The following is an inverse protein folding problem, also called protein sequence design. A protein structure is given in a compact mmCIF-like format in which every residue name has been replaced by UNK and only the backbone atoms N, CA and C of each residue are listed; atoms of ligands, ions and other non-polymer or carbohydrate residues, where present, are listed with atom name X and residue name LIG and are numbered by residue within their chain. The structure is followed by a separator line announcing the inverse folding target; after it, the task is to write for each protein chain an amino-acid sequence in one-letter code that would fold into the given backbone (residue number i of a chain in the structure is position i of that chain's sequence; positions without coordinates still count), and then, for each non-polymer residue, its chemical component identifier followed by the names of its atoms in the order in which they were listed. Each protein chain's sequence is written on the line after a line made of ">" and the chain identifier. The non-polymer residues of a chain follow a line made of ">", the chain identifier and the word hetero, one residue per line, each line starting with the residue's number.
data_IF_389860780067
#
_entry.id   IF_389860780067
#
_cell.length_a   1.000
_cell.length_b   1.000
_cell.length_c   1.000
_cell.angle_alpha   90.00
_cell.angle_beta   90.00
_cell.angle_gamma   90.00
#
_symmetry.space_group_name_H-M   'P 1'
#
loop_
_entity.id
_entity.type
_entity.pdbx_description
1 polymer ?
#
# COMPACT_ATOMS: atom_id res chain seq x y z
N UNK A 1 -3.91 -6.83 -22.27
CA UNK A 1 -6.31 -7.22 -22.29
C UNK A 1 -6.46 -7.06 -20.53
N UNK A 2 -7.38 -6.51 -20.47
CA UNK A 2 -7.95 -6.48 -18.71
C UNK A 2 -7.75 -7.30 -17.94
N UNK A 3 -7.14 -7.57 -17.21
CA UNK A 3 -7.21 -8.83 -16.02
C UNK A 3 -8.11 -8.41 -14.99
N UNK A 4 -8.59 -7.91 -14.50
CA UNK A 4 -10.10 -7.83 -13.87
C UNK A 4 -11.14 -6.92 -14.65
N UNK A 5 -12.66 -7.47 -14.58
CA UNK A 5 -13.64 -6.40 -14.90
C UNK A 5 -14.51 -6.60 -14.00
N UNK A 6 -14.52 -4.85 -14.00
CA UNK A 6 -15.41 -4.47 -12.37
C UNK A 6 -16.95 -3.98 -12.88
N UNK A 7 -17.87 -4.70 -12.66
CA UNK A 7 -19.31 -4.51 -12.78
C UNK A 7 -19.54 -3.73 -11.96
N UNK A 8 -20.68 -2.19 -11.58
CA UNK A 8 -20.90 -1.35 -10.05
C UNK A 8 -22.96 -1.89 -10.80
N UNK A 9 -23.66 -2.65 -9.49
CA UNK A 9 -25.01 -2.32 -9.96
C UNK A 9 -25.46 -1.36 -8.98
N UNK A 10 -24.44 -0.77 -8.92
CA UNK A 10 -25.24 0.49 -7.86
C UNK A 10 -26.70 1.33 -8.20
N UNK A 11 -26.52 1.50 -9.61
CA UNK A 11 -27.96 2.07 -10.69
C UNK A 11 -28.57 1.32 -10.96
N UNK A 12 -28.40 -0.13 -11.14
CA UNK A 12 -29.54 -1.27 -11.49
C UNK A 12 -30.36 -1.79 -11.06
N UNK A 13 -31.46 -1.74 -11.08
CA UNK A 13 -32.62 -2.23 -10.73
C UNK A 13 -33.11 -3.59 -10.78
N UNK A 14 -32.67 -3.85 -12.02
CA UNK A 14 -33.02 -5.57 -12.01
C UNK A 14 -32.23 -6.36 -13.81
N UNK A 15 -31.80 -7.23 -13.49
CA UNK A 15 -31.92 -7.86 -14.96
C UNK A 15 -32.65 -8.82 -15.56
N UNK A 16 -32.81 -8.59 -16.20
CA UNK A 16 -33.96 -9.71 -17.39
C UNK A 16 -32.80 -10.87 -18.36
N UNK A 17 -33.66 -11.74 -18.99
CA UNK A 17 -33.25 -12.50 -19.61
C UNK A 17 -32.17 -12.69 -20.54
N UNK A 18 -31.98 -11.32 -21.53
CA UNK A 18 -31.29 -10.69 -22.58
C UNK A 18 -29.67 -10.22 -21.44
N UNK A 19 -30.06 -9.66 -20.59
CA UNK A 19 -28.59 -8.78 -19.96
C UNK A 19 -28.11 -9.85 -18.98
N UNK A 20 -28.80 -11.07 -18.75
CA UNK A 20 -27.95 -12.64 -18.11
C UNK A 20 -27.53 -13.31 -19.29
N UNK A 21 -28.12 -13.46 -20.02
CA UNK A 21 -27.19 -14.09 -21.58
C UNK A 21 -26.49 -13.59 -21.96
N UNK A 22 -26.37 -11.84 -21.92
CA UNK A 22 -24.85 -11.45 -22.05
C UNK A 22 -24.17 -11.49 -21.17
N UNK A 23 -23.98 -11.53 -19.67
CA UNK A 23 -23.15 -12.18 -18.72
C UNK A 23 -22.61 -13.49 -18.96
N UNK A 24 -23.47 -14.48 -19.29
CA UNK A 24 -22.80 -15.39 -20.02
C UNK A 24 -21.78 -15.73 -20.86
N UNK A 25 -22.04 -14.64 -21.93
CA UNK A 25 -21.13 -14.46 -23.02
C UNK A 25 -19.86 -14.03 -22.59
N UNK A 26 -20.14 -12.74 -21.78
CA UNK A 26 -18.73 -12.12 -21.02
C UNK A 26 -18.10 -12.61 -20.48
N UNK A 27 -18.59 -14.01 -19.32
CA UNK A 27 -18.07 -14.67 -18.55
C UNK A 27 -17.12 -15.64 -19.67
N UNK A 28 -17.81 -16.27 -20.55
CA UNK A 28 -16.62 -17.17 -21.64
C UNK A 28 -15.51 -16.28 -22.34
N UNK A 29 -15.62 -15.23 -22.40
CA UNK A 29 -14.63 -14.18 -22.99
C UNK A 29 -13.80 -14.11 -21.75
N UNK A 30 -14.02 -13.76 -20.61
CA UNK A 30 -13.27 -13.63 -19.75
C UNK A 30 -12.26 -14.61 -19.16
N UNK A 31 -13.16 -16.28 -19.65
CA UNK A 31 -12.48 -17.24 -19.37
C UNK A 31 -11.09 -17.58 -20.15
N UNK A 32 -12.10 -17.26 -20.85
CA UNK A 32 -10.85 -17.52 -22.77
C UNK A 32 -9.36 -16.38 -22.87
N UNK A 33 -9.31 -15.41 -21.43
CA UNK A 33 -8.82 -14.34 -21.72
C UNK A 33 -8.20 -14.18 -20.40
N UNK A 34 -8.56 -15.18 -19.27
CA UNK A 34 -7.81 -14.79 -18.08
C UNK A 34 -7.96 -14.18 -17.00
N UNK A 35 -9.10 -13.33 -17.38
CA UNK A 35 -9.95 -12.24 -17.15
C UNK A 35 -10.96 -12.31 -15.26
N UNK A 36 -10.72 -12.13 -14.81
CA UNK A 36 -11.47 -12.44 -13.32
C UNK A 36 -12.41 -11.11 -13.58
N UNK A 37 -14.15 -11.60 -13.26
CA UNK A 37 -15.53 -10.74 -13.24
C UNK A 37 -15.77 -10.51 -11.76
N UNK A 38 -15.32 -8.61 -11.54
CA UNK A 38 -16.04 -8.73 -10.31
C UNK A 38 -17.61 -7.95 -10.43
N UNK A 39 -18.08 -8.43 -9.25
CA UNK A 39 -19.79 -8.09 -8.88
C UNK A 39 -20.08 -6.91 -7.97
N UNK A 40 -20.19 -5.71 -7.98
CA UNK A 40 -20.38 -5.10 -6.64
C UNK A 40 -21.62 -4.21 -6.54
N UNK A 41 -22.30 -4.23 -5.42
CA UNK A 41 -23.80 -3.93 -5.11
C UNK A 41 -24.53 -5.10 -5.82
N UNK A 42 -24.42 -5.84 -5.69
CA UNK A 42 -25.23 -6.67 -6.48
C UNK A 42 -26.64 -7.37 -5.99
N UNK A 43 -27.70 -6.79 -5.93
CA UNK A 43 -28.79 -7.55 -5.28
C UNK A 43 -29.06 -8.75 -5.27
N UNK A 44 -29.72 -9.09 -3.95
CA UNK A 44 -30.23 -10.87 -3.76
C UNK A 44 -31.14 -10.77 -4.93
N UNK A 45 -32.14 -10.25 -5.75
CA UNK A 45 -32.90 -11.04 -6.72
C UNK A 45 -32.02 -11.26 -7.85
N UNK A 46 -30.62 -10.28 -8.37
CA UNK A 46 -30.08 -10.23 -9.09
C UNK A 46 -29.03 -11.29 -9.07
N UNK A 47 -28.38 -11.48 -7.49
CA UNK A 47 -27.30 -12.85 -7.45
C UNK A 47 -28.33 -14.25 -8.02
N UNK A 48 -29.27 -14.36 -7.51
CA UNK A 48 -30.23 -15.68 -8.01
C UNK A 48 -30.22 -15.50 -9.46
N UNK A 49 -30.48 -14.55 -10.19
CA UNK A 49 -30.78 -14.41 -11.50
C UNK A 49 -29.36 -14.73 -12.24
N UNK A 50 -28.15 -14.23 -11.78
CA UNK A 50 -26.85 -14.46 -12.33
C UNK A 50 -26.43 -16.25 -11.58
N UNK A 51 -27.11 -16.75 -10.98
CA UNK A 51 -26.71 -18.08 -10.19
C UNK A 51 -26.76 -18.71 -10.88
N UNK A 52 -25.79 -20.25 -11.13
CA UNK A 52 -25.95 -21.41 -12.15
C UNK A 52 -25.71 -21.06 -13.43
N UNK A 53 -25.65 -19.78 -13.66
CA UNK A 53 -25.27 -19.77 -15.25
C UNK A 53 -23.68 -19.07 -14.98
N UNK A 54 -23.86 -17.73 -14.68
CA UNK A 54 -22.67 -16.71 -14.49
C UNK A 54 -22.01 -16.76 -13.03
N UNK A 55 -22.44 -16.79 -11.84
CA UNK A 55 -22.12 -17.36 -10.58
C UNK A 55 -22.21 -18.81 -10.19
N UNK A 56 -21.01 -19.90 -10.64
CA UNK A 56 -21.02 -20.67 -10.53
C UNK A 56 -20.04 -21.50 -9.57
N UNK A 57 -20.30 -22.42 -8.95
CA UNK A 57 -19.07 -22.68 -7.71
C UNK A 57 -18.44 -23.42 -8.19
N UNK A 58 -18.29 -24.15 -9.56
CA UNK A 58 -17.17 -24.74 -10.25
C UNK A 58 -15.81 -24.09 -11.41
N UNK A 59 -15.85 -22.12 -11.20
CA UNK A 59 -15.49 -21.39 -11.57
C UNK A 59 -15.50 -20.46 -10.47
N UNK A 60 -15.06 -20.46 -9.27
CA UNK A 60 -15.01 -19.50 -7.89
C UNK A 60 -13.81 -18.91 -8.05
N UNK A 61 -12.75 -19.19 -8.69
CA UNK A 61 -11.28 -18.38 -8.85
C UNK A 61 -12.08 -17.36 -10.31
N UNK A 62 -12.75 -17.60 -11.23
CA UNK A 62 -12.50 -16.42 -12.45
C UNK A 62 -14.09 -15.44 -11.80
N UNK A 63 -14.87 -15.28 -10.61
CA UNK A 63 -15.57 -14.34 -9.54
C UNK A 63 -15.82 -14.40 -8.67
N UNK A 64 -15.91 -12.46 -8.55
CA UNK A 64 -15.95 -12.46 -7.18
C UNK A 64 -16.90 -11.53 -7.26
N UNK A 65 -17.69 -11.55 -5.52
CA UNK A 65 -18.97 -10.63 -5.54
C UNK A 65 -18.54 -9.47 -4.40
N UNK A 66 -19.20 -8.09 -4.36
CA UNK A 66 -18.44 -7.67 -3.42
C UNK A 66 -19.84 -6.55 -2.47
N UNK A 67 -19.72 -6.36 -1.33
CA UNK A 67 -21.06 -4.80 -1.26
C UNK A 67 -21.07 -3.98 -1.63
N UNK A 68 -19.64 -3.21 -2.05
CA UNK A 68 -19.91 -2.15 -2.46
C UNK A 68 -18.24 -2.13 -3.44
N UNK A 69 -18.50 -1.27 -4.45
CA UNK A 69 -17.43 -0.45 -4.64
C UNK A 69 -15.86 -0.64 -4.49
N UNK A 70 -15.98 0.29 -3.29
CA UNK A 70 -14.75 0.49 -2.35
C UNK A 70 -13.67 -1.03 -1.93
N UNK A 71 -14.57 -2.19 -1.42
CA UNK A 71 -14.06 -3.17 -1.35
C UNK A 71 -13.49 -4.14 -2.74
N UNK A 72 -14.70 -4.15 -3.82
CA UNK A 72 -14.13 -4.58 -4.96
C UNK A 72 -12.98 -4.33 -5.64
N UNK A 73 -12.19 -2.80 -5.63
CA UNK A 73 -11.16 -2.73 -6.21
C UNK A 73 -10.43 -2.57 -5.63
N UNK A 74 -10.61 -2.81 -3.96
CA UNK A 74 -9.59 -2.87 -2.84
C UNK A 74 -9.23 -4.64 -2.98
N UNK A 75 -10.13 -5.25 -3.01
CA UNK A 75 -10.02 -6.72 -3.47
C UNK A 75 -8.98 -6.96 -4.74
N UNK A 76 -9.48 -5.94 -5.83
CA UNK A 76 -8.63 -6.34 -7.10
C UNK A 76 -7.21 -5.32 -7.00
N UNK A 77 -6.84 -4.50 -6.21
CA UNK A 77 -5.98 -4.00 -6.25
C UNK A 77 -4.73 -5.06 -5.48
N UNK A 78 -5.42 -6.06 -3.88
CA UNK A 78 -4.58 -6.86 -3.05
C UNK A 78 -4.29 -7.98 -4.53
N UNK A 79 -4.98 -8.51 -4.96
CA UNK A 79 -4.68 -9.62 -6.37
C UNK A 79 -4.40 -9.11 -7.19
N UNK A 80 -3.93 -8.15 -7.67
CA UNK A 80 -2.61 -7.59 -8.52
C UNK A 80 -1.17 -7.42 -7.55
N UNK A 81 -1.26 -6.77 -6.58
CA UNK A 81 0.05 -7.44 -5.53
C UNK A 81 0.23 -8.60 -5.70
N UNK A 82 -0.81 -9.68 -5.34
CA UNK A 82 -0.15 -10.95 -4.99
C UNK A 82 0.48 -11.72 -5.96
N UNK A 83 0.31 -11.24 -7.57
CA UNK A 83 0.30 -11.87 -8.81
C UNK A 83 1.57 -11.35 -9.20
N UNK A 84 1.77 -10.18 -8.76
CA UNK A 84 2.94 -9.46 -8.48
C UNK A 84 3.85 -10.17 -7.59
N UNK A 85 3.37 -10.45 -6.40
CA UNK A 85 4.43 -11.34 -5.53
C UNK A 85 4.55 -12.44 -6.19
N UNK A 86 3.91 -13.50 -6.68
CA UNK A 86 4.21 -14.65 -6.92
C UNK A 86 5.13 -14.44 -8.29
N UNK A 87 5.19 -13.22 -9.40
CA UNK A 87 6.28 -13.27 -10.43
C UNK A 87 7.23 -12.19 -10.01
N UNK A 88 7.33 -11.87 -8.89
CA UNK A 88 8.88 -11.05 -7.99
C UNK A 88 8.39 -9.77 -8.29
N UNK A 89 7.05 -8.82 -8.45
CA UNK A 89 7.75 -7.60 -8.84
C UNK A 89 6.32 -6.93 -8.07
N UNK A 90 6.36 -6.50 -6.91
CA UNK A 90 5.67 -5.72 -6.35
C UNK A 90 5.35 -4.21 -6.45
N UNK A 91 4.53 -3.84 -7.41
CA UNK A 91 3.92 -2.64 -7.72
C UNK A 91 4.82 -1.29 -7.83
N UNK A 92 5.24 -0.29 -8.24
CA UNK A 92 6.45 0.66 -8.31
C UNK A 92 6.49 1.20 -10.03
N UNK A 93 6.45 2.66 -9.83
CA UNK A 93 6.26 3.41 -10.86
C UNK A 93 7.49 2.65 -12.04
N UNK A 94 6.57 3.71 -13.70
CA UNK A 94 7.80 2.99 -14.55
C UNK A 94 8.98 3.31 -14.79
N UNK A 95 9.47 4.54 -13.73
CA UNK A 95 10.64 4.50 -13.70
C UNK A 95 12.19 3.87 -13.51
N UNK A 96 11.27 3.59 -12.17
CA UNK A 96 12.42 2.20 -11.39
C UNK A 96 12.91 1.10 -12.18
N UNK A 97 12.07 0.49 -13.17
CA UNK A 97 12.55 -0.73 -14.18
C UNK A 97 13.82 -0.75 -14.30
N UNK A 98 14.45 -0.01 -14.45
CA UNK A 98 15.96 -0.82 -14.91
C UNK A 98 16.86 -1.30 -14.16
N UNK A 99 16.88 -0.59 -12.82
CA UNK A 99 17.92 -1.04 -11.56
C UNK A 99 17.23 -1.98 -10.85
N UNK A 100 16.08 -2.45 -10.30
CA UNK A 100 15.42 -3.12 -9.51
C UNK A 100 15.48 -4.71 -9.18
N UNK A 101 15.71 -5.73 -10.40
CA UNK A 101 15.64 -6.46 -11.06
C UNK A 101 16.60 -7.44 -10.47
N UNK A 102 17.86 -6.88 -9.86
CA UNK A 102 18.90 -7.53 -9.02
C UNK A 102 18.43 -7.64 -7.34
N UNK A 103 18.04 -6.69 -7.04
CA UNK A 103 17.96 -6.09 -5.81
C UNK A 103 16.59 -6.87 -4.77
N UNK A 104 15.40 -7.09 -5.32
CA UNK A 104 14.65 -7.90 -4.31
C UNK A 104 14.26 -9.16 -4.05
N UNK A 105 15.29 -9.76 -4.54
CA UNK A 105 15.42 -11.28 -4.10
C UNK A 105 16.13 -11.82 -3.08
N UNK A 106 16.64 -11.15 -2.23
CA UNK A 106 16.41 -11.39 -0.42
C UNK A 106 15.92 -10.02 0.38
N UNK A 107 15.55 -10.68 1.67
CA UNK A 107 14.48 -10.46 2.22
C UNK A 107 14.59 -8.94 2.80
N UNK A 108 15.00 -7.60 2.28
CA UNK A 108 15.09 -6.40 2.76
C UNK A 108 14.43 -5.58 1.49
N UNK A 109 13.27 -5.61 1.61
CA UNK A 109 12.83 -4.24 0.29
C UNK A 109 12.92 -3.09 0.32
N UNK A 110 13.77 -2.20 1.76
CA UNK A 110 14.07 -0.75 2.06
C UNK A 110 15.70 -1.23 1.91
N UNK A 111 16.63 -1.91 2.37
CA UNK A 111 17.69 -2.11 1.81
C UNK A 111 17.71 -1.78 0.71
N UNK A 112 17.37 -2.26 -0.65
CA UNK A 112 17.63 -2.21 -1.87
C UNK A 112 16.92 -0.86 -2.74
N UNK A 113 16.46 -0.27 -2.00
CA UNK A 113 15.72 0.99 -2.26
C UNK A 113 16.86 1.77 -1.78
N UNK A 114 16.92 1.80 -1.15
CA UNK A 114 18.50 2.39 -0.71
C UNK A 114 19.86 2.76 -1.12
N UNK A 115 19.81 1.10 -1.28
CA UNK A 115 21.14 1.34 -2.17
C UNK A 115 21.27 1.87 -3.32
N UNK A 116 19.96 1.67 -4.31
CA UNK A 116 19.97 2.15 -5.71
C UNK A 116 19.79 3.58 -5.84
N UNK A 117 19.65 4.44 -4.66
CA UNK A 117 19.92 6.13 -5.03
C UNK A 117 20.96 6.58 -4.11
N UNK A 118 22.04 5.85 -3.77
CA UNK A 118 23.58 6.02 -3.89
C UNK A 118 23.85 6.22 -4.95
N UNK A 119 24.48 6.96 -5.84
CA UNK A 119 25.55 7.21 -6.53
C UNK A 119 26.76 6.21 -7.14
N UNK A 120 26.83 5.60 -7.85
CA UNK A 120 27.71 4.50 -8.34
C UNK A 120 29.19 4.87 -8.04
N UNK A 121 29.09 6.57 -7.97
CA UNK A 121 30.68 6.91 -7.42
C UNK A 121 30.79 6.81 -5.77
N UNK A 122 29.54 6.79 -5.51
CA UNK A 122 29.92 6.24 -3.62
C UNK A 122 29.65 5.13 -3.62
N UNK A 123 30.13 4.13 -3.99
CA UNK A 123 29.48 2.35 -3.67
C UNK A 123 30.55 2.22 -2.27
N UNK A 124 29.76 2.66 -1.24
CA UNK A 124 29.75 2.08 -0.14
C UNK A 124 28.39 0.47 -0.07
N UNK A 125 28.78 -0.29 -0.54
CA UNK A 125 28.05 -1.60 0.08
C UNK A 125 28.26 -1.41 1.62
N UNK A 126 26.76 -1.08 2.40
CA UNK A 126 27.06 -0.69 3.85
C UNK A 126 26.30 0.00 4.14
N UNK A 127 25.89 1.48 3.57
CA UNK A 127 25.83 2.77 3.75
C UNK A 127 23.97 2.29 4.44
N UNK A 128 23.40 1.18 4.60
CA UNK A 128 22.65 1.18 5.64
C UNK A 128 23.01 0.54 6.90
N UNK A 129 24.58 -0.45 6.46
CA UNK A 129 24.62 -1.47 7.57
C UNK A 129 25.12 -0.19 8.55
N UNK A 130 25.83 1.07 8.02
CA UNK A 130 26.63 1.95 9.34
C UNK A 130 25.52 2.54 9.33
N UNK A 131 23.84 2.61 9.22
CA UNK A 131 22.70 3.90 9.93
C UNK A 131 22.20 2.57 10.75
N UNK A 132 22.17 1.07 10.57
CA UNK A 132 21.72 -0.43 11.05
C UNK A 132 22.17 -0.12 12.71
N UNK A 133 23.15 0.68 13.08
CA UNK A 133 23.41 0.53 14.60
C UNK A 133 22.31 1.64 15.51
N UNK A 134 22.37 2.55 14.48
CA UNK A 134 21.20 3.87 14.96
C UNK A 134 20.08 3.78 15.11
N UNK A 135 19.50 2.50 14.77
CA UNK A 135 18.00 2.05 14.29
C UNK A 135 17.63 1.13 15.58
N UNK A 136 16.33 0.62 16.28
CA UNK A 136 16.19 -0.35 17.00
C UNK A 136 15.25 -1.32 16.44
N UNK A 137 15.33 -2.04 16.23
CA UNK A 137 14.36 -3.54 15.53
C UNK A 137 13.22 -3.55 16.88
N UNK A 138 12.08 -3.37 16.61
CA UNK A 138 10.87 -3.97 17.85
C UNK A 138 10.02 -4.53 16.79
N UNK A 139 9.49 -5.94 17.69
CA UNK A 139 8.20 -6.29 17.31
C UNK A 139 7.26 -6.17 18.18
N UNK A 140 5.64 -5.35 17.92
CA UNK A 140 5.07 -4.77 18.33
C UNK A 140 3.43 -5.40 18.57
N UNK A 141 3.09 -4.86 19.45
CA UNK A 141 1.54 -6.35 19.19
C UNK A 141 1.01 -5.05 18.60
N UNK A 142 -0.18 -6.04 18.34
CA UNK A 142 -2.04 -5.15 17.71
C UNK A 142 -2.29 -4.14 18.73
N UNK A 143 -2.83 -3.36 18.63
CA UNK A 143 -3.44 -1.99 19.12
C UNK A 143 -2.02 -1.08 19.64
N UNK A 144 -0.90 -1.29 19.41
CA UNK A 144 0.09 -0.44 19.82
C UNK A 144 -0.03 0.87 18.93
N UNK A 145 -0.03 2.43 19.57
CA UNK A 145 0.27 3.41 18.98
C UNK A 145 2.27 3.23 18.87
N UNK A 146 2.66 3.39 17.49
CA UNK A 146 3.69 3.95 17.27
C UNK A 146 4.02 5.45 17.40
N UNK A 147 2.90 6.10 16.57
CA UNK A 147 2.59 7.47 17.26
C UNK A 147 1.67 8.05 17.87
N UNK A 148 1.23 9.25 18.69
CA UNK A 148 -0.10 10.11 19.01
C UNK A 148 -0.27 11.27 18.69
N UNK A 149 -1.24 11.50 18.32
CA UNK A 149 -1.42 13.30 17.27
C UNK A 149 -1.22 14.00 18.77
N UNK A 150 -1.02 14.84 18.35
CA UNK A 150 -0.30 16.64 19.21
C UNK A 150 1.04 15.73 20.27
N UNK A 151 1.38 14.80 20.32
CA UNK A 151 2.41 14.34 20.88
C UNK A 151 3.98 15.01 20.28
N UNK A 152 4.79 15.57 21.06
CA UNK A 152 6.27 15.77 20.12
C UNK A 152 6.95 14.43 18.89
N UNK A 153 7.50 15.15 18.16
CA UNK A 153 7.84 14.29 17.36
C UNK A 153 9.15 12.96 18.20
N UNK A 154 8.96 11.95 17.73
CA UNK A 154 9.48 10.77 18.75
C UNK A 154 10.88 10.21 17.27
N UNK A 155 10.73 9.95 16.01
CA UNK A 155 11.23 9.56 15.06
C UNK A 155 10.45 9.07 14.03
N UNK A 156 11.23 7.83 13.31
CA UNK A 156 10.79 7.68 12.24
C UNK A 156 10.57 6.42 12.23
N UNK A 157 8.98 5.41 12.16
CA UNK A 157 9.09 4.30 11.92
C UNK A 157 9.12 3.63 10.52
N UNK A 158 9.94 2.56 10.21
CA UNK A 158 9.95 1.78 8.76
C UNK A 158 9.00 0.18 9.27
N UNK A 159 8.03 0.29 8.80
CA UNK A 159 7.68 -0.78 8.68
C UNK A 159 7.77 -1.88 7.93
N UNK A 160 8.59 -2.87 8.74
CA UNK A 160 9.46 -3.80 7.72
C UNK A 160 8.48 -5.01 7.49
N UNK A 161 7.18 -5.68 8.93
CA UNK A 161 6.40 -6.52 8.71
C UNK A 161 5.07 -6.23 8.69
N UNK A 162 4.02 -6.67 8.71
CA UNK A 162 2.45 -6.67 9.28
C UNK A 162 1.95 -5.29 8.87
N UNK A 163 0.92 -4.70 9.80
CA UNK A 163 -0.16 -3.53 9.04
C UNK A 163 -0.53 -2.23 10.35
N UNK A 164 0.09 -1.14 9.77
CA UNK A 164 -0.47 -0.17 10.62
C UNK A 164 -1.79 0.76 9.78
N UNK A 165 -2.48 1.59 10.70
CA UNK A 165 -3.28 2.66 10.36
C UNK A 165 -3.35 3.73 10.83
N UNK A 166 -3.41 5.09 10.02
CA UNK A 166 -3.33 6.49 10.32
C UNK A 166 -4.54 6.81 10.50
N UNK A 167 -4.88 7.36 11.64
CA UNK A 167 -6.03 7.51 12.85
C UNK A 167 -5.94 9.50 13.18
N UNK A 168 -6.63 10.07 12.42
CA UNK A 168 -6.80 11.54 12.45
C UNK A 168 -8.15 12.20 13.57
N UNK A 169 -7.54 12.17 14.76
CA UNK A 169 -8.78 12.47 16.13
C UNK A 169 -9.08 13.88 15.32
N UNK A 170 -10.67 14.33 15.04
CA UNK A 170 -11.18 15.77 15.19
C UNK A 170 -11.81 16.49 16.38
N UNK A 171 -11.92 17.33 16.03
CA UNK A 171 -12.28 18.51 16.92
C UNK A 171 -13.24 17.77 18.18
N UNK A 172 -14.29 16.63 18.01
CA UNK A 172 -15.11 16.59 18.71
C UNK A 172 -14.65 14.91 19.26
N UNK A 173 -13.03 14.61 19.15
CA UNK A 173 -12.71 13.79 20.29
C UNK A 173 -12.83 12.25 19.10
N UNK A 174 -13.58 12.48 17.77
CA UNK A 174 -13.63 10.93 17.05
C UNK A 174 -12.64 10.74 16.04
N UNK A 175 -11.91 9.51 16.27
CA UNK A 175 -11.00 9.09 15.72
C UNK A 175 -11.45 8.66 14.27
N UNK A 176 -10.79 9.60 13.56
CA UNK A 176 -11.44 9.12 11.75
C UNK A 176 -9.98 8.52 10.97
N UNK A 177 -10.46 6.97 10.41
CA UNK A 177 -9.55 6.17 10.05
C UNK A 177 -9.35 7.40 8.68
N UNK A 178 -7.73 7.62 8.16
CA UNK A 178 -7.16 7.98 6.90
C UNK A 178 -6.90 7.17 5.58
N UNK A 179 -5.71 6.51 6.44
CA UNK A 179 -5.11 5.04 5.84
C UNK A 179 -4.83 3.82 6.45
N UNK A 180 -4.70 2.68 5.83
CA UNK A 180 -4.26 1.69 6.29
C UNK A 180 -2.90 1.53 5.50
N UNK A 181 -1.98 0.54 5.92
CA UNK A 181 -0.54 0.74 5.03
C UNK A 181 0.22 -0.69 5.79
N UNK A 182 1.06 -1.37 4.99
CA UNK A 182 1.56 -2.48 5.31
C UNK A 182 3.04 -2.35 5.14
N UNK A 183 4.35 -3.76 4.73
CA UNK A 183 5.46 -3.55 4.76
C UNK A 183 5.90 -2.52 3.70
N UNK A 184 7.39 -2.21 4.04
CA UNK A 184 7.59 -1.49 3.15
C UNK A 184 7.25 0.41 3.50
N UNK A 185 6.67 0.91 4.10
CA UNK A 185 6.18 2.36 4.47
C UNK A 185 6.58 2.85 5.44
N UNK A 186 7.30 3.75 5.34
CA UNK A 186 7.77 5.01 6.57
C UNK A 186 6.56 5.99 7.35
N UNK A 187 6.53 6.02 8.35
CA UNK A 187 5.38 7.27 9.21
C UNK A 187 6.60 7.66 10.34
N UNK A 188 6.16 9.13 10.57
CA UNK A 188 6.73 9.73 11.70
C UNK A 188 7.78 10.96 10.94
N UNK A 189 7.74 11.28 9.57
CA UNK A 189 8.32 11.70 8.84
C UNK A 189 7.95 13.42 8.81
N UNK A 190 7.01 13.57 9.04
CA UNK A 190 6.10 14.65 8.96
C UNK A 190 6.88 15.66 10.49
N UNK A 191 6.51 14.85 11.26
CA UNK A 191 7.26 15.42 12.27
C UNK A 191 8.82 16.01 13.05
N UNK A 192 9.27 14.59 12.02
CA UNK A 192 10.64 14.27 12.63
C UNK A 192 11.80 15.41 11.47
N UNK A 193 10.88 15.57 10.37
CA UNK A 193 11.62 16.75 9.60
C UNK A 193 10.91 18.22 9.81
N UNK A 194 10.29 18.41 9.98
CA UNK A 194 9.10 19.68 10.34
C UNK A 194 9.40 20.14 12.06
N UNK A 195 9.88 19.35 12.98
CA UNK A 195 10.03 19.97 14.10
C UNK A 195 8.78 19.85 15.15
N UNK A 196 7.10 19.51 14.42
CA UNK A 196 5.96 20.02 14.74
C UNK A 196 5.45 18.48 15.38
N UNK A 197 4.43 18.48 16.11
CA UNK A 197 3.68 17.63 16.94
C UNK A 197 2.84 17.04 15.66
N UNK A 198 2.99 15.23 15.88
CA UNK A 198 2.72 14.35 15.66
C UNK A 198 1.14 15.09 15.05
N UNK A 199 0.63 15.17 13.76
CA UNK A 199 -0.34 15.34 12.94
C UNK A 199 -1.81 14.66 12.93
N UNK A 200 -1.36 13.15 13.34
CA UNK A 200 -2.09 11.99 13.15
C UNK A 200 -1.39 10.63 14.21
N UNK A 201 -2.16 9.76 14.77
CA UNK A 201 -1.73 8.97 15.42
C UNK A 201 -1.69 7.29 14.03
N UNK A 202 -0.59 6.74 14.69
CA UNK A 202 -0.58 5.46 13.99
C UNK A 202 -0.39 4.63 15.14
N UNK A 203 -0.74 3.38 14.55
CA UNK A 203 -1.63 2.64 15.63
C UNK A 203 -1.78 0.54 14.60
N UNK A 204 -0.90 -0.01 15.56
CA UNK A 204 -0.75 -1.57 14.65
C UNK A 204 -1.80 -2.06 14.15
N UNK A 205 -2.33 -3.11 13.02
CA UNK A 205 -3.73 -3.24 13.35
C UNK A 205 -3.65 -5.02 13.53
N UNK A 206 -2.70 -5.53 13.40
CA UNK A 206 -1.66 -6.75 13.46
C UNK A 206 -0.20 -6.92 14.33
N UNK A 207 0.03 -7.81 14.71
CA UNK A 207 1.66 -7.99 14.93
C UNK A 207 1.97 -8.03 14.17
N UNK A 208 3.31 -6.71 14.07
CA UNK A 208 4.47 -6.22 13.24
C UNK A 208 5.33 -5.94 13.76
N UNK A 209 6.54 -5.95 13.06
CA UNK A 209 7.86 -5.50 13.15
C UNK A 209 8.22 -4.28 12.31
N UNK A 210 9.05 -3.40 13.09
CA UNK A 210 9.24 -2.04 12.55
C UNK A 210 10.49 -2.00 13.05
N UNK A 211 11.72 -0.91 12.31
CA UNK A 211 12.76 -0.63 12.18
C UNK A 211 12.31 0.77 12.74
N UNK A 212 13.27 1.30 14.22
CA UNK A 212 12.73 2.81 15.02
C UNK A 212 13.91 3.42 14.80
N UNK A 213 14.15 5.08 14.20
CA UNK A 213 15.09 5.79 13.94
C UNK A 213 14.58 6.77 15.15
N UNK A 214 15.18 7.07 16.17
CA UNK A 214 14.76 8.33 16.95
C UNK A 214 15.38 9.69 15.73
N UNK A 215 14.68 10.77 16.62
CA UNK A 215 15.42 12.29 16.16
C UNK A 215 16.90 12.78 16.80
N UNK A 216 16.78 11.94 17.84
CA UNK A 216 18.29 11.97 18.41
C UNK A 216 19.27 11.24 17.52
N UNK A 217 18.95 10.22 17.23
CA UNK A 217 19.71 9.17 16.65
C UNK A 217 20.00 9.98 14.84
N UNK A 218 18.74 10.66 14.60
CA UNK A 218 18.69 10.95 12.73
C UNK A 218 20.07 12.08 13.14
N UNK A 219 19.81 12.94 14.38
CA UNK A 219 20.92 14.43 14.53
C UNK A 219 22.35 14.03 14.56
N UNK A 220 22.50 12.44 15.44
CA UNK A 220 23.77 12.31 15.51
C UNK A 220 24.66 11.89 14.40
N UNK A 221 23.51 10.86 13.25
CA UNK A 221 24.19 10.26 11.66
C UNK A 221 24.09 11.53 11.08
N UNK A 222 23.30 13.06 11.22
CA UNK A 222 23.68 13.95 10.08
C UNK A 222 25.06 14.80 10.81
N UNK A 223 25.34 14.86 11.91
CA UNK A 223 26.77 15.53 12.55
C UNK A 223 27.84 14.63 12.10
N UNK A 224 27.76 13.08 12.30
CA UNK A 224 28.88 12.53 11.85
C UNK A 224 29.19 11.32 10.92
N UNK A 225 28.30 11.63 9.89
CA UNK A 225 27.95 10.67 8.36
C UNK A 225 27.27 11.53 7.80
N UNK A 226 27.88 12.63 6.77
CA UNK A 226 27.17 13.45 6.00
C UNK A 226 26.67 13.15 4.97
N UNK A 227 27.77 12.02 4.27
CA UNK A 227 27.47 11.51 3.07
C UNK A 227 26.71 10.33 2.99
N UNK A 228 26.21 9.38 4.30
CA UNK A 228 25.20 8.57 4.40
C UNK A 228 23.79 9.50 4.37
N UNK A 229 23.82 10.57 5.35
CA UNK A 229 22.61 11.16 5.53
C UNK A 229 21.82 12.10 4.67
N UNK A 230 22.84 12.61 3.49
CA UNK A 230 22.76 13.14 2.12
C UNK A 230 21.92 12.31 1.51
N UNK A 231 22.33 11.16 1.20
CA UNK A 231 21.71 10.16 0.51
C UNK A 231 20.26 9.33 1.40
N UNK A 232 19.73 9.00 2.98
CA UNK A 232 18.99 8.92 3.46
C UNK A 232 17.83 10.10 3.38
N UNK A 233 18.64 11.59 3.39
CA UNK A 233 17.22 12.70 3.26
C UNK A 233 16.91 12.77 1.81
N UNK A 234 17.68 12.11 0.70
CA UNK A 234 17.16 11.82 -0.84
C UNK A 234 16.24 11.24 -1.10
N UNK A 235 16.54 9.58 -0.27
CA UNK A 235 15.74 8.79 -0.11
C UNK A 235 14.10 9.09 0.28
N UNK A 236 14.18 9.93 1.25
CA UNK A 236 12.91 10.46 1.82
C UNK A 236 12.42 11.59 1.32
N UNK A 237 13.29 12.16 0.77
CA UNK A 237 12.26 12.73 0.04
C UNK A 237 12.18 12.31 -1.40
N UNK A 238 12.59 11.78 -2.26
CA UNK A 238 11.85 11.08 -3.47
C UNK A 238 10.70 10.14 -2.66
N UNK A 239 10.73 8.96 -1.81
CA UNK A 239 9.49 8.43 -1.09
C UNK A 239 7.73 9.42 -0.94
N UNK A 240 8.96 10.73 -0.12
CA UNK A 240 7.46 12.24 -0.01
C UNK A 240 6.92 12.29 -1.55
N UNK A 241 8.19 12.66 -2.23
CA UNK A 241 7.47 13.15 -3.74
C UNK A 241 6.43 12.17 -4.43
N UNK A 242 6.44 10.81 -4.37
CA UNK A 242 6.07 9.53 -4.94
C UNK A 242 4.48 9.78 -4.20
N UNK A 243 4.43 9.69 -3.07
CA UNK A 243 3.05 9.76 -2.21
C UNK A 243 2.82 10.90 -2.75
N UNK A 244 2.94 11.85 -2.73
CA UNK A 244 2.47 13.14 -2.82
C UNK A 244 1.62 13.44 -4.34
N UNK A 245 2.53 12.79 -5.15
CA UNK A 245 2.29 12.74 -7.12
C UNK A 245 0.78 11.97 -6.97
N UNK A 246 1.00 10.37 -6.04
CA UNK A 246 -0.10 9.58 -5.68
C UNK A 246 -1.52 10.12 -5.20
N UNK A 247 -1.33 10.68 -4.18
CA UNK A 247 -2.53 11.69 -3.36
C UNK A 247 -3.24 12.93 -4.17
N UNK A 248 -2.54 13.36 -4.99
CA UNK A 248 -2.64 14.22 -6.09
C UNK A 248 -3.33 13.63 -6.93
N UNK A 249 -2.98 12.66 -7.77
CA UNK A 249 -3.82 11.84 -8.95
C UNK A 249 -4.84 11.56 -8.36
N UNK A 250 -5.53 10.50 -7.02
CA UNK A 250 -6.04 10.39 -6.79
C UNK A 250 -7.48 11.52 -6.48
N UNK A 251 -6.84 12.43 -5.36
CA UNK A 251 -7.82 13.84 -5.70
C UNK A 251 -8.14 14.77 -7.08
N UNK A 252 -7.25 14.13 -8.10
CA UNK A 252 -7.87 14.58 -9.48
C UNK A 252 -8.83 14.01 -9.92
N UNK A 253 -8.78 12.53 -10.15
CA UNK A 253 -9.61 11.63 -10.14
C UNK A 253 -10.82 11.54 -9.40
N UNK A 254 -11.13 12.17 -8.42
CA UNK A 254 -12.35 12.51 -7.48
C UNK A 254 -12.93 13.76 -8.23
N UNK A 255 -12.09 14.92 -8.60
CA UNK A 255 -12.90 15.74 -9.03
C UNK A 255 -13.17 15.80 -10.30
N UNK A 256 -13.12 14.39 -11.15
CA UNK A 256 -13.85 14.95 -12.84
C UNK A 256 -14.83 13.78 -12.56
#
# INVERSE_FOLDING_TARGET
>A
SPRFIVFDFRQVSGLDASATLSFVKIKQLAQARNSVLVFTHLSAPMRQQLAGQVLTDEDHDTWHTFSDMDHGIEWCEEQMIQVFEDVGFSAKPRAARRNLEGVLSQSNSLTNLFEALIPESQTQAGALDEMLPYMEQKDVETGVYLIRQGEPPTGLYFIEGGQVTVYVTDRDGHPRRLRTMGAGTVVGEMGAYLGRPASASVVTDQPSSVLYLSVERLQEIEATMPHIIAAFHKFMVQLQSERLASANDTLNALLR
#
